data_IF_211695480723
#
_entry.id   IF_211695480723
#
_cell.length_a   1.000
_cell.length_b   1.000
_cell.length_c   1.000
_cell.angle_alpha   90.00
_cell.angle_beta   90.00
_cell.angle_gamma   90.00
#
_symmetry.space_group_name_H-M   'P 1'
#
loop_
_entity.id
_entity.type
_entity.pdbx_description
1 polymer ?
#
# COMPACT_ATOMS: atom_id res chain seq x y z
N UNK A 1 37.25 12.75 -13.64
CA UNK A 1 36.27 11.69 -12.72
C UNK A 1 36.82 10.55 -13.99
N UNK A 2 37.60 9.58 -13.36
CA UNK A 2 37.46 8.32 -14.18
C UNK A 2 36.16 8.17 -14.33
N UNK A 3 35.74 7.14 -15.31
CA UNK A 3 34.35 6.69 -15.36
C UNK A 3 33.95 5.61 -14.80
N UNK A 4 33.37 5.44 -14.44
CA UNK A 4 32.71 4.78 -13.19
C UNK A 4 32.62 3.23 -13.95
N UNK A 5 33.25 2.53 -13.30
CA UNK A 5 33.80 0.71 -13.79
C UNK A 5 32.17 -0.02 -13.63
N UNK A 6 31.54 0.62 -13.08
CA UNK A 6 30.28 -0.15 -11.82
C UNK A 6 29.23 0.72 -12.76
N UNK A 7 27.81 -0.55 -12.76
CA UNK A 7 26.44 0.05 -13.22
C UNK A 7 25.58 -0.75 -12.42
N UNK A 8 24.73 -0.25 -12.44
CA UNK A 8 23.44 -0.65 -11.38
C UNK A 8 22.60 -2.13 -12.71
N UNK A 9 21.93 -2.94 -12.44
CA UNK A 9 20.99 -3.81 -12.89
C UNK A 9 20.13 -2.77 -14.16
N UNK A 10 20.09 -1.40 -14.20
CA UNK A 10 19.83 -0.87 -15.24
C UNK A 10 20.53 -0.03 -16.34
N UNK A 11 21.92 -0.29 -16.08
CA UNK A 11 23.36 0.21 -16.94
C UNK A 11 23.52 1.50 -16.21
N UNK A 12 22.55 2.14 -15.11
CA UNK A 12 23.08 3.29 -14.70
C UNK A 12 24.85 2.94 -13.82
N UNK A 13 25.42 4.48 -14.42
CA UNK A 13 26.86 4.20 -13.60
C UNK A 13 26.87 4.73 -11.84
N UNK A 14 27.54 3.90 -11.48
CA UNK A 14 27.90 3.91 -9.52
C UNK A 14 28.75 4.23 -9.46
N UNK A 15 28.66 5.35 -8.15
CA UNK A 15 30.23 5.84 -8.11
C UNK A 15 31.19 5.46 -6.93
N UNK A 16 30.77 3.99 -6.68
CA UNK A 16 31.62 3.34 -5.65
C UNK A 16 32.73 2.15 -7.00
N UNK A 17 34.05 2.63 -6.32
CA UNK A 17 35.31 1.79 -7.47
C UNK A 17 35.20 0.13 -6.88
N UNK A 18 34.27 -0.04 -5.88
CA UNK A 18 34.41 -1.60 -5.28
C UNK A 18 33.24 -2.37 -5.89
N UNK A 19 34.06 -3.27 -6.13
CA UNK A 19 33.00 -4.63 -7.01
C UNK A 19 32.25 -5.05 -6.24
N UNK A 20 32.79 -5.42 -4.78
CA UNK A 20 31.85 -5.72 -4.17
C UNK A 20 30.65 -5.16 -3.08
N UNK A 21 31.15 -3.58 -3.40
CA UNK A 21 30.03 -2.72 -2.93
C UNK A 21 28.73 -3.01 -4.03
N UNK A 22 29.14 -2.42 -5.55
CA UNK A 22 28.68 -2.44 -6.49
C UNK A 22 27.48 -3.68 -6.36
N UNK A 23 28.26 -4.58 -6.30
CA UNK A 23 27.57 -5.98 -6.65
C UNK A 23 26.49 -6.53 -5.17
N UNK A 24 26.62 -6.21 -4.19
CA UNK A 24 25.93 -6.18 -2.97
C UNK A 24 24.54 -5.05 -3.05
N UNK A 25 24.64 -3.54 -3.66
CA UNK A 25 23.70 -3.03 -3.96
C UNK A 25 22.87 -3.27 -4.90
N UNK A 26 23.37 -3.83 -6.34
CA UNK A 26 22.24 -4.43 -6.91
C UNK A 26 21.79 -5.50 -6.86
N UNK A 27 21.93 -6.41 -5.53
CA UNK A 27 21.79 -7.72 -5.01
C UNK A 27 20.17 -6.85 -3.71
N UNK A 28 20.90 -6.05 -3.17
CA UNK A 28 19.95 -4.81 -2.68
C UNK A 28 18.83 -4.29 -3.33
N UNK A 29 19.05 -3.63 -4.57
CA UNK A 29 18.24 -3.04 -5.08
C UNK A 29 16.91 -4.21 -5.88
N UNK A 30 17.42 -5.22 -6.39
CA UNK A 30 17.04 -6.98 -6.75
C UNK A 30 15.85 -7.17 -5.57
N UNK A 31 16.40 -7.54 -4.32
CA UNK A 31 15.40 -7.74 -3.34
C UNK A 31 14.22 -7.05 -3.25
N UNK A 32 14.61 -5.30 -3.31
CA UNK A 32 13.45 -4.35 -2.94
C UNK A 32 12.51 -3.93 -3.62
N UNK A 33 13.36 -3.80 -5.37
CA UNK A 33 12.05 -4.06 -6.32
C UNK A 33 11.48 -5.37 -6.42
N UNK A 34 11.86 -6.73 -5.93
CA UNK A 34 11.25 -8.00 -5.87
C UNK A 34 10.07 -7.78 -4.74
N UNK A 35 10.42 -7.47 -3.74
CA UNK A 35 10.35 -7.14 -2.11
C UNK A 35 10.37 -8.35 -1.41
N UNK A 36 11.58 -8.85 -2.12
CA UNK A 36 12.23 -10.49 -1.63
C UNK A 36 13.30 -9.72 -0.32
N UNK A 37 12.80 -10.59 0.76
CA UNK A 37 13.45 -10.69 1.75
C UNK A 37 15.49 -10.51 1.41
N UNK A 38 16.22 -9.80 2.50
CA UNK A 38 17.42 -9.91 2.79
C UNK A 38 17.52 -8.52 1.79
N UNK A 39 17.14 -7.61 1.52
CA UNK A 39 17.61 -6.29 0.80
C UNK A 39 17.83 -5.39 2.17
N UNK A 40 17.82 -5.23 3.51
CA UNK A 40 18.18 -4.80 3.81
C UNK A 40 19.93 -4.75 4.73
N UNK A 41 19.85 -6.43 4.71
CA UNK A 41 21.44 -7.01 4.68
C UNK A 41 21.83 -6.96 3.48
N UNK A 42 21.65 -6.92 2.21
CA UNK A 42 22.58 -6.39 1.14
C UNK A 42 22.63 -5.18 0.75
N UNK A 43 22.07 -4.10 1.60
CA UNK A 43 22.82 -2.76 1.44
C UNK A 43 23.69 -2.68 2.92
N UNK A 44 23.70 -3.57 3.67
CA UNK A 44 24.65 -3.32 5.08
C UNK A 44 25.97 -4.01 4.38
N UNK A 45 26.20 -5.19 3.30
CA UNK A 45 27.24 -5.33 3.12
C UNK A 45 28.12 -4.69 1.85
N UNK A 46 26.88 -3.94 1.12
CA UNK A 46 27.65 -2.76 0.37
C UNK A 46 28.15 -1.56 1.09
N UNK A 47 27.58 -1.36 2.51
CA UNK A 47 28.42 -0.29 2.91
C UNK A 47 29.81 -0.50 3.90
N UNK A 48 29.61 -2.13 4.35
CA UNK A 48 30.93 -2.75 4.53
C UNK A 48 31.88 -2.70 3.76
N UNK A 49 31.62 -2.84 2.53
CA UNK A 49 32.32 -2.68 1.49
C UNK A 49 32.98 -1.08 0.91
N UNK A 50 32.05 -0.58 1.00
CA UNK A 50 32.30 0.95 0.76
C UNK A 50 31.33 1.85 1.70
N UNK A 51 31.70 2.56 2.78
CA UNK A 51 31.17 3.42 4.08
C UNK A 51 31.34 4.21 3.28
N UNK A 52 31.66 5.20 1.89
CA UNK A 52 31.41 6.41 1.29
C UNK A 52 30.19 5.92 0.34
N UNK A 53 29.73 5.08 0.05
CA UNK A 53 28.42 4.53 -1.17
C UNK A 53 27.41 5.70 -0.80
N UNK A 54 27.44 6.67 -1.12
CA UNK A 54 26.28 7.29 -0.76
C UNK A 54 24.61 6.90 -1.16
N UNK A 55 24.60 6.22 -2.62
CA UNK A 55 23.04 5.52 -2.80
C UNK A 55 23.05 4.30 -1.84
N UNK A 56 23.94 3.45 -1.61
CA UNK A 56 23.36 2.65 -0.76
C UNK A 56 22.95 2.89 0.93
N UNK A 57 23.57 4.23 1.01
CA UNK A 57 23.09 4.50 2.76
C UNK A 57 21.31 5.13 2.11
N UNK A 58 21.29 5.84 1.13
CA UNK A 58 19.97 6.33 0.86
C UNK A 58 18.85 5.04 0.39
N UNK A 59 19.52 4.16 -0.18
CA UNK A 59 18.31 3.12 -0.49
C UNK A 59 17.84 2.01 1.43
N UNK A 60 19.20 1.85 2.33
CA UNK A 60 18.71 1.93 3.51
C UNK A 60 17.95 2.73 4.83
N UNK A 61 18.25 3.78 4.34
CA UNK A 61 17.52 4.81 5.03
C UNK A 61 16.03 4.40 4.33
N UNK A 62 15.44 4.34 3.10
CA UNK A 62 14.17 4.10 2.39
C UNK A 62 14.03 2.56 3.18
N UNK A 63 14.46 1.74 3.40
CA UNK A 63 14.20 0.02 4.10
C UNK A 63 13.89 0.38 5.37
N UNK A 64 14.51 1.48 6.39
CA UNK A 64 14.32 2.02 7.29
C UNK A 64 12.95 2.64 7.64
N UNK A 65 12.38 3.26 6.73
CA UNK A 65 11.38 3.88 6.58
C UNK A 65 10.01 2.85 6.77
N UNK A 66 10.23 1.64 6.45
CA UNK A 66 8.86 0.67 6.15
C UNK A 66 8.59 -0.09 7.23
N UNK A 67 10.05 -0.05 8.22
CA UNK A 67 9.33 -0.13 9.83
C UNK A 67 9.48 0.84 10.84
N UNK A 68 9.29 1.94 10.43
CA UNK A 68 9.03 3.49 10.99
C UNK A 68 10.34 3.58 12.18
N UNK A 69 11.57 3.38 11.34
CA UNK A 69 12.87 3.51 12.17
C UNK A 69 13.11 4.96 12.16
N UNK A 70 12.66 5.95 11.83
CA UNK A 70 12.35 7.09 11.31
C UNK A 70 13.70 8.14 11.72
N UNK A 71 14.44 8.00 13.10
CA UNK A 71 15.67 8.48 13.32
C UNK A 71 17.28 8.10 12.45
N UNK A 72 16.69 6.49 12.38
CA UNK A 72 18.41 6.08 11.30
C UNK A 72 17.88 5.82 10.31
N UNK A 73 16.48 6.41 9.48
CA UNK A 73 16.16 6.67 8.16
C UNK A 73 17.02 8.61 7.93
N UNK A 74 16.57 8.82 8.71
CA UNK A 74 16.96 10.61 9.04
C UNK A 74 18.35 10.50 8.93
N UNK A 75 18.99 9.87 9.71
CA UNK A 75 20.39 9.74 9.91
C UNK A 75 21.21 9.28 8.84
N UNK A 76 20.75 8.20 7.84
CA UNK A 76 21.29 7.53 7.20
C UNK A 76 21.25 8.69 5.76
N UNK A 77 19.72 9.22 5.48
CA UNK A 77 19.75 10.03 4.65
C UNK A 77 20.68 11.47 4.51
N UNK A 78 20.77 11.67 5.60
CA UNK A 78 21.93 12.96 5.94
C UNK A 78 23.31 12.84 5.54
N UNK A 79 24.01 11.25 6.21
CA UNK A 79 25.01 10.74 5.49
C UNK A 79 24.76 10.61 3.61
N UNK A 80 23.92 10.11 3.24
CA UNK A 80 23.95 9.96 1.82
C UNK A 80 23.97 11.59 0.98
N UNK A 81 23.42 12.36 2.06
CA UNK A 81 23.38 14.01 1.19
C UNK A 81 24.97 14.37 1.79
N UNK A 82 25.62 13.76 2.73
CA UNK A 82 26.75 14.34 3.08
C UNK A 82 28.14 13.91 2.11
N UNK A 83 27.80 12.68 1.42
CA UNK A 83 28.53 12.06 1.17
C UNK A 83 28.38 12.30 -0.51
N UNK A 84 27.41 12.61 -1.18
CA UNK A 84 26.78 12.37 -2.29
C UNK A 84 27.21 13.96 -3.33
N UNK A 85 27.39 15.16 -2.24
CA UNK A 85 27.85 16.60 -2.08
C UNK A 85 29.85 16.58 -2.74
N UNK A 86 30.61 15.67 -2.15
CA UNK A 86 31.69 15.24 -2.21
C UNK A 86 31.56 14.78 -3.56
N UNK A 87 31.34 13.44 -3.60
CA UNK A 87 31.53 12.40 -5.00
C UNK A 87 30.86 12.09 -5.92
N UNK A 88 29.25 12.93 -5.27
CA UNK A 88 28.41 12.11 -6.22
C UNK A 88 28.32 12.75 -7.65
N UNK A 89 27.76 12.40 -8.56
CA UNK A 89 27.43 12.25 -10.37
C UNK A 89 26.05 13.55 -9.98
N UNK A 90 25.83 13.87 -11.07
CA UNK A 90 24.29 14.81 -11.09
C UNK A 90 23.18 14.33 -10.86
N UNK A 91 23.37 12.96 -11.26
CA UNK A 91 22.09 11.63 -11.04
C UNK A 91 21.88 11.34 -9.67
N UNK A 92 23.33 11.30 -9.18
CA UNK A 92 23.30 10.54 -7.55
C UNK A 92 22.84 11.69 -6.60
N UNK A 93 23.28 12.97 -6.92
CA UNK A 93 22.68 14.15 -6.00
C UNK A 93 21.52 14.31 -6.16
N UNK A 94 20.74 14.01 -7.69
CA UNK A 94 19.12 13.91 -7.40
C UNK A 94 18.91 13.16 -7.03
N UNK A 95 18.92 11.68 -7.22
CA UNK A 95 18.54 10.43 -6.59
C UNK A 95 18.35 10.72 -5.08
N UNK A 96 19.73 11.16 -4.82
CA UNK A 96 19.88 11.29 -2.85
C UNK A 96 18.66 11.99 -2.79
N UNK A 97 18.49 13.31 -3.11
CA UNK A 97 17.91 14.19 -2.75
C UNK A 97 16.38 13.81 -2.96
N UNK A 98 15.66 13.28 -3.79
CA UNK A 98 14.43 12.90 -4.15
C UNK A 98 13.96 11.99 -2.70
N UNK A 99 15.05 10.82 -2.56
CA UNK A 99 14.49 9.61 -1.41
C UNK A 99 14.83 10.60 -0.15
N UNK A 100 15.85 11.63 -0.46
CA UNK A 100 16.03 11.75 1.52
C UNK A 100 14.84 13.04 1.53
N UNK A 101 14.48 13.28 1.04
CA UNK A 101 12.70 14.55 0.54
C UNK A 101 11.76 13.28 1.30
N UNK A 102 11.52 12.19 0.77
CA UNK A 102 10.86 11.39 1.20
C UNK A 102 10.75 10.58 2.67
N UNK A 103 11.70 10.29 2.79
CA UNK A 103 12.33 9.69 4.70
C UNK A 103 11.98 10.70 5.28
N UNK A 104 12.10 12.31 4.83
CA UNK A 104 11.79 13.52 5.66
C UNK A 104 10.57 13.84 5.90
N UNK A 105 9.31 13.18 5.27
CA UNK A 105 7.95 13.38 5.22
C UNK A 105 7.89 14.56 4.12
N UNK A 106 8.57 14.90 3.29
CA UNK A 106 8.33 16.17 2.52
C UNK A 106 8.24 15.55 1.17
N UNK A 107 6.49 15.03 1.41
CA UNK A 107 6.31 14.12 0.08
C UNK A 107 5.81 15.21 -1.12
N UNK A 108 5.25 16.17 -1.05
CA UNK A 108 4.98 16.57 -1.99
C UNK A 108 6.84 17.59 -2.94
N UNK A 109 7.63 17.88 -1.97
CA UNK A 109 8.68 17.96 -2.92
C UNK A 109 9.43 16.70 -3.34
N UNK A 110 9.09 15.73 -2.23
CA UNK A 110 9.61 14.24 -2.92
C UNK A 110 8.98 13.85 -4.17
N UNK A 111 7.83 14.04 -4.55
CA UNK A 111 6.55 14.07 -5.72
C UNK A 111 7.52 14.70 -7.02
N UNK A 112 7.84 16.06 -6.66
CA UNK A 112 7.89 16.94 -7.51
C UNK A 112 9.54 16.82 -7.93
N UNK A 113 10.19 16.07 -7.07
CA UNK A 113 11.87 15.83 -7.70
C UNK A 113 11.66 14.65 -7.93
N UNK A 114 10.75 13.69 -7.86
CA UNK A 114 11.07 12.41 -8.92
C UNK A 114 10.68 12.36 -9.92
N UNK A 115 9.65 13.37 -10.43
CA UNK A 115 9.23 13.91 -11.35
C UNK A 115 10.34 14.50 -12.74
N UNK A 116 10.64 15.43 -12.24
CA UNK A 116 11.89 15.72 -12.80
C UNK A 116 13.16 15.25 -12.59
N UNK A 117 13.22 14.14 -11.68
CA UNK A 117 14.84 13.10 -11.57
C UNK A 117 14.16 12.23 -12.98
N UNK A 118 13.37 11.13 -12.81
CA UNK A 118 12.90 10.25 -14.02
C UNK A 118 12.68 11.29 -15.64
N UNK A 119 12.86 12.61 -15.44
CA UNK A 119 12.37 13.14 -17.25
C UNK A 119 14.18 13.25 -17.84
N UNK A 120 15.09 12.93 -17.07
CA UNK A 120 16.32 13.06 -17.47
C UNK A 120 17.24 11.52 -17.19
N UNK A 121 16.60 11.18 -16.62
CA UNK A 121 17.11 9.44 -15.93
C UNK A 121 16.00 8.70 -15.50
N UNK A 122 14.97 8.32 -17.00
CA UNK A 122 13.99 7.79 -17.08
C UNK A 122 14.44 5.93 -16.59
N UNK A 123 15.38 5.41 -16.09
CA UNK A 123 15.50 4.25 -16.07
C UNK A 123 15.76 4.15 -14.64
N UNK A 124 16.09 5.16 -13.41
CA UNK A 124 16.02 4.74 -12.31
C UNK A 124 14.82 4.74 -11.40
N UNK A 125 15.03 3.05 -11.41
CA UNK A 125 13.98 2.06 -11.08
C UNK A 125 13.64 2.94 -9.74
N UNK A 126 14.82 2.85 -8.63
CA UNK A 126 14.45 3.35 -7.12
C UNK A 126 13.61 4.38 -6.84
N UNK A 127 13.75 5.71 -7.56
CA UNK A 127 13.12 6.84 -7.78
C UNK A 127 11.78 6.65 -8.15
N UNK A 128 11.57 6.05 -9.16
CA UNK A 128 10.49 5.76 -9.71
C UNK A 128 9.15 4.53 -9.08
N UNK A 129 10.14 3.80 -8.13
CA UNK A 129 9.16 2.77 -6.90
C UNK A 129 8.99 3.75 -5.72
N UNK A 130 9.53 4.93 -6.00
CA UNK A 130 8.89 5.85 -4.93
C UNK A 130 7.29 6.45 -5.04
N UNK A 131 6.94 6.76 -6.55
CA UNK A 131 6.08 6.95 -6.89
C UNK A 131 4.67 6.05 -6.80
N UNK A 132 5.36 4.71 -7.38
CA UNK A 132 4.30 4.03 -7.22
C UNK A 132 3.71 2.88 -6.44
N UNK A 133 3.11 1.95 -6.58
CA UNK A 133 2.30 1.26 -6.00
C UNK A 133 1.56 2.04 -4.52
N UNK A 134 0.85 0.93 -3.78
CA UNK A 134 -0.31 1.69 -2.93
C UNK A 134 0.46 2.77 -1.82
N UNK A 135 1.06 2.51 -1.64
CA UNK A 135 2.08 3.35 -0.65
C UNK A 135 3.06 4.40 -1.12
N UNK A 136 2.87 4.57 -2.52
CA UNK A 136 3.64 5.58 -3.31
C UNK A 136 3.39 6.88 -2.65
N UNK A 137 3.98 7.92 -3.44
CA UNK A 137 4.19 9.32 -3.21
C UNK A 137 2.21 9.80 -4.02
N UNK A 138 1.98 9.07 -4.78
CA UNK A 138 1.02 9.23 -5.97
C UNK A 138 -0.16 9.21 -4.87
N UNK A 139 -0.14 7.99 -4.28
CA UNK A 139 -1.45 7.42 -3.59
C UNK A 139 -2.00 7.89 -2.03
N UNK A 140 -0.54 8.62 -2.20
CA UNK A 140 -0.64 9.70 -0.46
C UNK A 140 -0.79 11.42 -1.03
N UNK A 141 -0.80 11.22 -2.08
CA UNK A 141 -0.60 13.07 -3.06
C UNK A 141 -2.20 13.86 -2.22
N UNK A 142 -3.13 12.62 -1.86
CA UNK A 142 -3.97 13.37 -2.16
C UNK A 142 -5.17 13.67 -3.02
N UNK A 143 -4.43 13.48 -4.39
CA UNK A 143 -5.07 13.53 -5.64
C UNK A 143 -6.19 12.18 -6.05
N UNK A 144 -7.48 13.29 -6.35
CA UNK A 144 -8.34 12.04 -6.78
C UNK A 144 -8.62 11.36 -7.92
N UNK A 145 -7.34 11.62 -8.94
CA UNK A 145 -6.65 10.93 -10.40
C UNK A 145 -5.47 10.52 -9.89
N UNK A 146 -4.59 9.74 -8.62
CA UNK A 146 -3.74 8.92 -8.67
C UNK A 146 -3.55 8.18 -9.57
N UNK A 147 -4.78 7.32 -8.90
CA UNK A 147 -4.40 5.99 -10.03
C UNK A 147 -4.03 6.34 -11.69
N UNK A 148 -4.67 7.29 -11.99
CA UNK A 148 -4.54 7.49 -13.14
C UNK A 148 -3.32 8.10 -13.38
N UNK A 149 -2.62 9.28 -12.96
CA UNK A 149 -1.01 10.16 -12.81
C UNK A 149 -0.26 8.16 -12.67
N UNK A 150 -0.76 7.41 -11.82
CA UNK A 150 0.68 6.03 -12.16
C UNK A 150 0.27 5.24 -13.51
N UNK A 151 -0.21 5.36 -13.69
CA UNK A 151 -0.92 4.49 -15.31
C UNK A 151 -0.07 5.70 -16.67
N UNK A 152 0.00 6.70 -16.41
CA UNK A 152 0.36 7.41 -16.97
C UNK A 152 1.89 8.10 -16.64
N UNK A 153 2.41 8.04 -15.61
CA UNK A 153 3.67 7.78 -15.60
C UNK A 153 4.60 6.10 -16.35
N UNK A 154 3.60 5.19 -15.81
CA UNK A 154 4.27 3.65 -16.68
C UNK A 154 4.41 3.80 -17.97
N UNK A 155 3.37 4.23 -18.67
CA UNK A 155 2.97 4.70 -20.24
C UNK A 155 3.66 5.60 -20.68
N UNK A 156 4.43 6.51 -20.15
CA UNK A 156 5.37 7.96 -20.87
C UNK A 156 6.61 7.14 -20.73
N UNK A 157 7.25 6.07 -19.91
CA UNK A 157 8.36 5.37 -19.38
C UNK A 157 8.90 3.59 -19.99
N UNK A 158 7.53 3.14 -20.19
CA UNK A 158 7.57 1.97 -21.22
C UNK A 158 8.41 1.38 -22.03
N UNK A 159 8.56 2.65 -23.61
CA UNK A 159 9.41 2.15 -23.93
C UNK A 159 11.08 2.15 -23.19
N UNK A 160 11.49 2.81 -22.23
CA UNK A 160 12.93 2.93 -21.55
C UNK A 160 12.95 1.41 -20.67
N UNK A 161 12.18 0.75 -20.03
CA UNK A 161 11.90 -1.01 -19.57
C UNK A 161 11.66 -1.62 -20.10
N UNK A 162 11.12 -1.35 -21.45
CA UNK A 162 10.75 -3.16 -22.13
C UNK A 162 9.74 -4.20 -21.71
N UNK A 163 10.70 -5.15 -21.34
CA UNK A 163 10.21 -6.44 -20.64
C UNK A 163 10.67 -6.71 -19.28
N UNK A 164 11.17 -5.59 -18.87
CA UNK A 164 11.54 -5.42 -17.09
C UNK A 164 10.70 -5.79 -16.47
N UNK A 165 10.80 -7.16 -15.62
CA UNK A 165 9.93 -7.86 -14.62
C UNK A 165 9.58 -7.13 -13.66
N UNK A 166 9.79 -5.82 -13.13
CA UNK A 166 9.64 -4.93 -11.94
C UNK A 166 8.90 -3.97 -12.78
N UNK A 167 9.23 -3.39 -13.87
CA UNK A 167 8.44 -2.30 -14.36
C UNK A 167 7.14 -2.79 -15.05
N UNK A 168 7.11 -4.44 -15.39
CA UNK A 168 5.39 -4.72 -16.27
C UNK A 168 4.63 -4.87 -14.39
N UNK A 169 5.39 -5.45 -13.79
CA UNK A 169 4.48 -5.65 -12.23
C UNK A 169 3.52 -4.51 -11.98
N UNK A 170 4.43 -3.52 -12.02
CA UNK A 170 3.62 -2.28 -11.48
C UNK A 170 3.06 -1.67 -12.60
N UNK A 171 3.13 -1.55 -13.96
CA UNK A 171 2.12 -0.95 -14.96
C UNK A 171 1.23 -2.02 -15.04
N UNK A 172 1.36 -3.65 -14.74
CA UNK A 172 -0.12 -4.46 -14.84
C UNK A 172 -1.00 -4.24 -13.36
N UNK A 173 -0.40 -3.43 -12.62
CA UNK A 173 -1.10 -3.45 -11.00
C UNK A 173 -1.80 -2.05 -11.73
N UNK A 174 -1.39 -1.14 -12.39
CA UNK A 174 -1.63 0.43 -12.38
C UNK A 174 -2.84 0.11 -13.60
N UNK A 175 -2.53 -0.39 -14.85
CA UNK A 175 -3.58 -1.05 -15.58
C UNK A 175 -5.26 -1.41 -14.66
N UNK A 176 -4.81 -2.30 -13.69
CA UNK A 176 -5.55 -2.95 -13.09
C UNK A 176 -6.90 -2.09 -12.10
N UNK A 177 -6.06 -1.34 -11.51
CA UNK A 177 -6.56 -0.50 -10.35
C UNK A 177 -7.26 0.87 -11.14
N UNK A 178 -7.32 0.94 -12.73
CA UNK A 178 -7.75 1.64 -13.38
C UNK A 178 -8.99 0.97 -14.47
N UNK A 179 -9.18 -0.20 -14.12
CA UNK A 179 -10.06 -0.95 -14.60
C UNK A 179 -9.46 -1.74 -15.90
N UNK A 180 -8.60 -1.35 -15.79
CA UNK A 180 -8.00 -1.61 -17.51
C UNK A 180 -7.83 -3.66 -17.21
N UNK A 181 -8.46 -4.16 -16.22
CA UNK A 181 -8.37 -5.44 -15.81
C UNK A 181 -7.54 -6.62 -16.69
N UNK A 182 -8.47 -6.56 -18.03
CA UNK A 182 -7.81 -7.77 -18.64
C UNK A 182 -6.14 -7.57 -19.26
N UNK A 183 -6.21 -6.48 -19.47
CA UNK A 183 -4.50 -6.07 -19.78
C UNK A 183 -3.45 -6.11 -18.84
N UNK A 184 -3.97 -5.49 -17.30
CA UNK A 184 -3.44 -5.28 -16.54
C UNK A 184 -3.17 -7.15 -16.23
N UNK A 185 -4.02 -8.20 -16.17
CA UNK A 185 -3.57 -9.31 -15.61
C UNK A 185 -2.65 -9.66 -16.86
N UNK A 186 -2.64 -9.69 -17.91
CA UNK A 186 -2.33 -10.12 -18.92
C UNK A 186 -0.03 -9.81 -18.79
N UNK A 187 -0.22 -8.03 -18.46
CA UNK A 187 1.15 -8.12 -18.33
C UNK A 187 1.77 -8.44 -17.42
N UNK A 188 0.64 -8.73 -15.64
CA UNK A 188 1.26 -8.82 -14.50
C UNK A 188 1.60 -10.60 -14.81
N UNK A 189 1.23 -11.25 -15.31
CA UNK A 189 1.51 -12.62 -15.63
C UNK A 189 2.39 -12.92 -16.09
N UNK A 190 2.86 -12.19 -17.33
CA UNK A 190 4.41 -12.13 -18.29
C UNK A 190 5.36 -11.58 -17.33
N UNK A 191 4.95 -10.58 -16.29
CA UNK A 191 6.29 -10.17 -15.15
C UNK A 191 6.20 -11.70 -14.41
N UNK A 192 5.51 -11.94 -14.02
CA UNK A 192 5.68 -13.11 -12.92
C UNK A 192 6.28 -14.50 -13.57
N UNK A 193 6.07 -14.74 -15.08
CA UNK A 193 6.78 -15.25 -16.25
C UNK A 193 8.24 -15.51 -16.18
N UNK A 194 8.30 -13.94 -16.19
CA UNK A 194 9.91 -13.94 -16.40
C UNK A 194 10.46 -13.09 -14.88
N UNK A 195 10.06 -13.45 -13.62
CA UNK A 195 10.57 -13.77 -12.77
C UNK A 195 9.60 -14.00 -11.20
N UNK A 196 9.62 -15.38 -10.82
CA UNK A 196 8.94 -16.08 -10.29
C UNK A 196 9.05 -15.83 -8.77
N UNK A 197 10.13 -15.08 -8.46
CA UNK A 197 10.44 -15.31 -6.89
C UNK A 197 10.72 -13.24 -7.18
N UNK A 198 8.97 -12.96 -7.32
CA UNK A 198 8.79 -11.70 -7.21
C UNK A 198 7.13 -11.71 -6.54
N UNK A 199 7.28 -11.02 -5.40
CA UNK A 199 6.10 -11.03 -4.53
C UNK A 199 5.10 -9.49 -5.07
N UNK A 200 5.95 -8.66 -5.83
CA UNK A 200 4.72 -7.39 -5.92
C UNK A 200 4.20 -7.99 -7.19
N UNK A 201 4.76 -9.11 -8.37
CA UNK A 201 4.31 -9.92 -9.67
C UNK A 201 2.90 -10.34 -8.59
N UNK A 202 2.98 -11.49 -7.81
CA UNK A 202 2.23 -12.12 -7.43
C UNK A 202 0.61 -11.33 -6.19
N UNK A 203 1.40 -10.30 -5.91
CA UNK A 203 0.38 -9.15 -5.45
C UNK A 203 -0.50 -8.59 -6.53
N UNK A 204 0.34 -8.08 -7.44
CA UNK A 204 -0.46 -7.42 -8.75
C UNK A 204 -1.53 -8.57 -9.22
N UNK A 205 -1.17 -9.92 -9.20
CA UNK A 205 -1.84 -10.49 -10.09
C UNK A 205 -3.09 -10.76 -9.18
N UNK A 206 -3.04 -11.03 -7.86
CA UNK A 206 -4.26 -10.86 -6.63
C UNK A 206 -5.14 -9.87 -6.93
N UNK A 207 -4.76 -8.65 -7.07
CA UNK A 207 -5.63 -7.65 -7.52
C UNK A 207 -6.18 -7.95 -9.25
N UNK A 208 -5.86 -8.39 -9.49
CA UNK A 208 -6.25 -8.36 -11.26
C UNK A 208 -7.36 -9.37 -11.00
N UNK A 209 -7.11 -11.02 -10.46
CA UNK A 209 -8.04 -11.72 -9.88
C UNK A 209 -8.74 -11.59 -9.03
N UNK A 210 -8.76 -10.45 -8.28
CA UNK A 210 -10.12 -9.91 -7.76
C UNK A 210 -10.89 -9.37 -8.34
N UNK A 211 -10.04 -8.37 -9.06
CA UNK A 211 -11.44 -7.63 -9.83
C UNK A 211 -12.15 -8.42 -11.55
N UNK A 212 -11.68 -9.48 -11.77
CA UNK A 212 -12.09 -10.19 -12.44
C UNK A 212 -12.49 -11.00 -12.11
N UNK A 213 -12.70 -11.56 -10.59
CA UNK A 213 -13.75 -12.41 -10.08
C UNK A 213 -13.32 -13.94 -9.65
N UNK A 214 -11.75 -14.06 -10.67
CA UNK A 214 -11.33 -14.88 -10.42
C UNK A 214 -10.42 -15.41 -8.86
N UNK A 215 -11.47 -15.65 -7.85
CA UNK A 215 -10.95 -15.80 -6.61
C UNK A 215 -10.94 -16.99 -6.30
N UNK A 216 -10.76 -18.21 -6.80
CA UNK A 216 -10.04 -19.14 -6.89
C UNK A 216 -8.89 -19.47 -7.22
N UNK A 217 -8.73 -19.15 -8.98
CA UNK A 217 -7.30 -18.83 -8.90
C UNK A 217 -6.35 -18.27 -8.05
N UNK A 218 -6.93 -16.93 -7.83
CA UNK A 218 -6.18 -16.28 -6.48
C UNK A 218 -5.75 -17.32 -5.13
N UNK A 219 -6.76 -17.91 -4.47
CA UNK A 219 -6.64 -18.92 -3.61
C UNK A 219 -5.54 -19.64 -3.82
N UNK A 220 -5.61 -20.93 -5.20
CA UNK A 220 -4.69 -21.75 -5.56
C UNK A 220 -3.02 -21.13 -5.58
N UNK A 221 -3.31 -19.95 -6.67
CA UNK A 221 -2.23 -19.29 -6.63
C UNK A 221 -1.03 -18.81 -5.12
N UNK A 222 -1.63 -18.22 -4.40
CA UNK A 222 -1.35 -17.84 -3.08
C UNK A 222 -0.79 -19.53 -2.24
N UNK A 223 -1.69 -20.15 -2.43
CA UNK A 223 -1.52 -21.56 -1.88
C UNK A 223 0.22 -22.76 -2.29
N UNK A 224 0.39 -22.54 -3.80
CA UNK A 224 1.25 -22.91 -4.58
C UNK A 224 2.77 -21.85 -4.18
N UNK A 225 2.31 -20.82 -4.11
CA UNK A 225 3.61 -19.86 -4.13
C UNK A 225 4.31 -19.76 -2.65
N UNK A 226 3.29 -19.35 -1.84
CA UNK A 226 3.43 -18.94 -0.73
C UNK A 226 4.74 -19.72 -0.01
N UNK A 227 4.70 -21.09 -0.07
CA UNK A 227 5.95 -21.60 0.44
C UNK A 227 6.95 -21.67 0.15
N UNK A 228 6.99 -21.00 -1.12
CA UNK A 228 8.77 -20.11 -1.25
C UNK A 228 9.24 -18.97 -1.23
N UNK A 229 8.08 -18.35 -0.48
CA UNK A 229 8.19 -16.90 0.00
C UNK A 229 8.52 -16.92 1.71
N UNK A 230 9.74 -16.35 2.19
CA UNK A 230 9.77 -16.08 3.93
C UNK A 230 8.52 -15.60 4.43
N UNK A 231 8.46 -15.58 5.67
CA UNK A 231 7.72 -14.71 6.81
C UNK A 231 8.25 -13.69 6.77
N UNK A 232 9.58 -13.46 6.75
CA UNK A 232 10.17 -12.13 7.36
C UNK A 232 9.83 -11.18 5.57
N UNK A 233 9.55 -11.67 4.56
CA UNK A 233 9.10 -10.91 3.60
C UNK A 233 8.23 -9.70 3.82
N UNK A 234 8.40 -8.55 3.32
CA UNK A 234 6.91 -7.39 3.51
C UNK A 234 5.64 -7.68 3.26
N UNK A 235 5.34 -8.16 2.09
CA UNK A 235 4.44 -8.79 1.38
C UNK A 235 3.68 -10.01 1.94
N UNK A 236 4.29 -10.65 2.91
CA UNK A 236 3.96 -12.14 3.37
C UNK A 236 2.33 -12.42 3.93
N UNK A 237 2.28 -11.28 4.76
CA UNK A 237 0.70 -11.48 5.82
C UNK A 237 0.25 -10.29 4.63
N UNK A 238 0.26 -9.70 3.94
CA UNK A 238 -0.44 -8.73 2.59
C UNK A 238 -1.42 -9.66 1.58
N UNK A 239 -0.19 -10.44 1.09
CA UNK A 239 -0.83 -11.78 0.27
C UNK A 239 -1.95 -12.85 0.92
N UNK A 240 -1.28 -13.25 2.46
CA UNK A 240 -2.67 -13.91 2.77
C UNK A 240 -4.10 -12.55 3.36
N UNK A 241 -3.57 -11.60 2.90
CA UNK A 241 -5.00 -10.65 3.64
C UNK A 241 -5.77 -10.49 1.87
N UNK A 242 -5.15 -10.85 1.09
CA UNK A 242 -5.58 -10.63 0.12
C UNK A 242 -6.60 -12.36 -0.12
N UNK A 243 -6.29 -13.11 -0.16
CA UNK A 243 -6.64 -14.73 0.21
C UNK A 243 -7.79 -14.51 1.27
N UNK A 244 -7.87 -13.58 2.09
CA UNK A 244 -8.54 -13.48 3.48
C UNK A 244 -9.77 -12.65 2.65
N UNK A 245 -9.82 -11.69 1.46
CA UNK A 245 -10.77 -11.01 1.28
C UNK A 245 -11.40 -12.27 -0.06
N UNK A 246 -10.37 -13.32 -0.61
CA UNK A 246 -11.04 -13.88 -1.67
C UNK A 246 -12.11 -15.03 -0.67
N UNK A 247 -11.79 -15.53 0.71
CA UNK A 247 -12.46 -16.23 1.75
C UNK A 247 -13.87 -15.55 1.68
N UNK A 248 -13.48 -13.95 2.00
CA UNK A 248 -14.98 -13.48 2.61
C UNK A 248 -15.82 -13.40 0.60
N UNK A 249 -15.33 -13.03 -0.18
CA UNK A 249 -15.83 -13.19 -1.19
C UNK A 249 -16.77 -14.30 -1.48
N UNK A 250 -16.31 -15.71 -1.68
CA UNK A 250 -17.08 -16.88 -1.19
C UNK A 250 -17.63 -17.48 -0.35
N UNK A 251 -17.88 -16.29 0.65
CA UNK A 251 -18.85 -16.92 2.00
C UNK A 251 -18.02 -17.51 3.14
N UNK A 252 -16.69 -17.66 3.32
CA UNK A 252 -16.00 -18.55 3.80
C UNK A 252 -15.41 -17.45 5.03
N UNK A 253 -16.36 -16.77 6.27
CA UNK A 253 -15.63 -16.43 7.30
C UNK A 253 -14.61 -16.72 8.43
N UNK A 254 -14.65 -18.27 8.44
CA UNK A 254 -13.41 -19.20 8.98
C UNK A 254 -12.53 -19.54 8.69
N UNK A 255 -12.61 -19.16 7.37
CA UNK A 255 -10.91 -19.43 6.52
C UNK A 255 -9.93 -18.42 6.82
N UNK A 256 -11.10 -16.70 6.39
CA UNK A 256 -10.78 -15.58 6.62
C UNK A 256 -10.23 -14.79 8.41
N UNK A 257 -11.19 -15.74 9.10
CA UNK A 257 -10.56 -15.75 10.74
C UNK A 257 -9.50 -16.77 11.14
N UNK A 258 -9.34 -17.76 10.28
CA UNK A 258 -7.96 -18.57 10.21
C UNK A 258 -6.73 -18.05 10.00
N UNK A 259 -6.92 -17.21 8.87
CA UNK A 259 -6.04 -16.73 8.36
C UNK A 259 -4.87 -15.35 9.58
N UNK A 260 -6.52 -14.62 9.98
CA UNK A 260 -6.05 -13.17 10.35
C UNK A 260 -5.39 -13.84 11.55
N UNK A 261 -5.66 -15.20 12.06
CA UNK A 261 -5.15 -15.87 13.87
C UNK A 261 -3.72 -16.44 13.83
N UNK A 262 -3.43 -17.34 12.63
CA UNK A 262 -2.29 -17.68 12.25
C UNK A 262 -1.27 -16.98 11.56
N UNK A 263 -1.68 -15.90 10.56
CA UNK A 263 -0.83 -15.25 9.59
C UNK A 263 -0.65 -13.58 10.47
N UNK A 264 -1.59 -12.82 10.47
CA UNK A 264 -1.89 -11.63 10.33
C UNK A 264 -1.98 -10.55 11.79
N UNK A 265 -2.17 -11.27 12.52
CA UNK A 265 -2.56 -10.81 13.62
C UNK A 265 -1.26 -10.10 14.68
N UNK A 266 -1.24 -9.13 15.13
CA UNK A 266 0.53 -8.60 15.81
C UNK A 266 1.26 -9.77 16.30
N UNK A 267 0.65 -10.59 17.49
CA UNK A 267 1.49 -10.96 17.69
C UNK A 267 2.48 -12.24 17.01
N UNK A 268 2.00 -12.94 15.81
CA UNK A 268 2.60 -14.02 14.70
C UNK A 268 3.09 -12.85 13.57
N UNK A 269 2.37 -11.17 13.20
CA UNK A 269 3.13 -11.00 11.75
C UNK A 269 4.53 -10.91 11.85
N UNK A 270 5.31 -10.71 10.69
CA UNK A 270 6.75 -9.93 10.90
C UNK A 270 6.14 -8.37 9.75
N UNK A 271 5.24 -8.64 9.20
CA UNK A 271 4.71 -7.51 8.32
C UNK A 271 5.41 -6.10 9.14
N UNK A 272 5.84 -4.89 7.88
CA UNK A 272 5.33 -3.58 7.96
C UNK A 272 4.61 -3.06 9.12
N UNK A 273 4.80 -2.17 9.98
CA UNK A 273 3.65 -1.41 10.94
C UNK A 273 2.55 -1.70 10.12
N UNK A 274 2.43 -0.51 9.01
CA UNK A 274 1.48 0.05 8.36
C UNK A 274 0.58 -1.27 7.49
N UNK A 275 1.44 -2.40 7.57
CA UNK A 275 0.73 -2.82 6.78
C UNK A 275 -0.38 -4.12 7.53
N UNK A 276 0.71 -4.95 8.82
CA UNK A 276 -0.03 -5.21 10.24
C UNK A 276 -0.91 -4.32 10.61
N UNK A 277 -0.84 -3.00 10.39
CA UNK A 277 -2.34 -2.58 11.12
C UNK A 277 -2.90 -2.05 10.24
N UNK A 278 -3.21 -2.15 8.98
CA UNK A 278 -4.12 -1.89 8.05
C UNK A 278 -5.02 -2.98 7.74
N UNK A 279 -4.05 -4.45 7.32
CA UNK A 279 -4.82 -5.26 7.25
C UNK A 279 -5.37 -6.32 8.41
N UNK A 280 -5.11 -5.82 9.52
CA UNK A 280 -5.71 -6.23 10.69
C UNK A 280 -7.26 -5.42 11.06
N UNK A 281 -7.17 -3.97 10.58
CA UNK A 281 -8.33 -3.63 11.15
C UNK A 281 -8.98 -3.70 10.04
N UNK A 282 -9.26 -3.68 8.88
CA UNK A 282 -9.43 -3.95 7.67
C UNK A 282 -10.34 -5.32 7.64
N UNK A 283 -9.68 -6.22 8.00
CA UNK A 283 -10.12 -7.87 7.70
C UNK A 283 -10.93 -8.06 9.00
N UNK A 284 -10.59 -7.65 10.31
CA UNK A 284 -11.70 -7.50 11.48
C UNK A 284 -12.96 -6.72 10.94
N UNK A 285 -12.84 -5.41 10.45
CA UNK A 285 -13.99 -4.51 10.08
C UNK A 285 -15.08 -5.53 9.22
N UNK A 286 -14.49 -6.16 7.88
CA UNK A 286 -14.94 -6.62 7.17
C UNK A 286 -15.94 -7.66 7.34
N UNK A 287 -15.04 -8.80 8.21
CA UNK A 287 -15.96 -9.62 9.26
C UNK A 287 -16.94 -9.49 9.93
N UNK A 288 -16.91 -8.66 11.11
CA UNK A 288 -18.09 -7.58 11.61
C UNK A 288 -18.99 -6.78 11.00
N UNK A 289 -18.84 -5.88 9.89
CA UNK A 289 -19.77 -5.59 8.96
C UNK A 289 -20.68 -6.61 8.32
N UNK A 290 -19.96 -7.71 7.78
CA UNK A 290 -20.55 -8.96 7.21
C UNK A 290 -21.28 -9.96 8.15
N UNK A 291 -21.64 -9.26 9.24
CA UNK A 291 -22.10 -9.94 10.26
C UNK A 291 -21.89 -11.62 10.75
N UNK A 292 -20.13 -11.41 10.64
CA UNK A 292 -19.38 -12.57 10.55
C UNK A 292 -18.58 -11.87 12.43
N UNK A 293 -19.10 -11.51 13.72
CA UNK A 293 -18.58 -10.73 14.34
C UNK A 293 -17.12 -11.56 14.89
N UNK A 294 -15.58 -10.99 15.29
CA UNK A 294 -14.55 -11.58 15.46
C UNK A 294 -14.27 -10.79 17.08
N UNK A 295 -13.78 -12.31 17.95
CA UNK A 295 -13.61 -11.80 19.43
C UNK A 295 -13.11 -10.47 19.50
N UNK A 296 -13.51 -9.82 20.74
CA UNK A 296 -13.27 -8.49 21.68
C UNK A 296 -11.63 -8.72 21.21
N UNK A 297 -11.22 -9.70 22.04
CA UNK A 297 -9.83 -9.97 22.23
C UNK A 297 -9.17 -9.11 20.91
N UNK A 298 -9.13 -10.13 19.99
CA UNK A 298 -8.73 -9.82 18.56
C UNK A 298 -8.96 -7.86 18.63
N UNK A 299 -9.74 -7.59 18.42
CA UNK A 299 -9.70 -5.81 18.62
C UNK A 299 -8.97 -5.06 19.05
N UNK A 300 -8.75 -5.92 20.50
CA UNK A 300 -8.14 -5.00 21.88
C UNK A 300 -6.19 -5.31 21.02
N UNK A 301 -5.93 -6.24 20.78
CA UNK A 301 -4.37 -6.57 20.28
C UNK A 301 -4.26 -5.40 19.28
N UNK A 302 -5.15 -5.69 18.23
CA UNK A 302 -5.04 -4.39 16.95
C UNK A 302 -5.19 -3.10 17.07
N UNK A 303 -5.85 -3.02 18.27
CA UNK A 303 -5.72 -1.41 18.57
C UNK A 303 -4.70 -1.03 19.17
N UNK A 304 -4.57 -1.78 20.53
CA UNK A 304 -3.01 -1.63 21.28
C UNK A 304 -1.86 -1.59 20.46
N UNK A 305 -2.13 -2.39 19.44
CA UNK A 305 -0.76 -2.09 18.50
C UNK A 305 -0.63 -1.06 17.40
N UNK A 306 -1.78 -0.72 17.28
CA UNK A 306 -2.04 0.27 15.94
C UNK A 306 -1.55 1.98 16.72
N UNK A 307 -1.73 1.79 18.12
CA UNK A 307 -2.31 2.96 18.69
C UNK A 307 -0.54 3.07 19.58
N UNK A 308 0.41 1.94 19.70
CA UNK A 308 1.87 2.42 20.07
C UNK A 308 2.27 2.55 18.75
N UNK A 309 2.20 2.36 17.78
CA UNK A 309 2.77 2.89 15.87
C UNK A 309 2.82 3.85 15.50
N UNK A 310 0.93 4.41 15.49
CA UNK A 310 0.44 5.48 14.90
C UNK A 310 -0.26 6.39 15.92
N UNK A 311 0.88 6.83 16.96
CA UNK A 311 0.57 7.51 18.32
C UNK A 311 -0.35 8.86 17.83
N UNK A 312 0.11 9.44 16.56
CA UNK A 312 0.31 10.53 15.77
C UNK A 312 -0.76 10.79 14.80
N UNK A 313 -1.44 11.31 14.16
CA UNK A 313 -2.01 11.15 13.03
C UNK A 313 -0.73 11.76 11.78
N UNK A 314 -1.22 11.29 10.72
CA UNK A 314 -0.10 11.18 9.61
C UNK A 314 -1.11 11.28 8.24
N UNK A 315 -1.06 10.04 7.70
CA UNK A 315 -1.54 9.92 6.56
C UNK A 315 -2.80 9.61 6.73
N UNK A 316 -3.63 9.87 5.66
CA UNK A 316 -5.16 9.56 5.69
C UNK A 316 -5.71 7.97 5.98
N UNK A 317 -4.78 7.51 5.18
CA UNK A 317 -4.93 6.33 4.88
C UNK A 317 -4.91 5.56 6.12
N UNK A 318 -3.81 5.76 7.04
CA UNK A 318 -3.79 5.55 8.00
C UNK A 318 -4.67 6.07 9.48
N UNK A 319 -5.03 6.83 9.65
CA UNK A 319 -5.98 7.60 9.77
C UNK A 319 -7.33 7.07 9.93
N UNK A 320 -7.90 6.70 8.57
CA UNK A 320 -8.94 6.13 8.20
C UNK A 320 -8.98 4.45 8.76
N UNK A 321 -7.92 3.70 9.19
CA UNK A 321 -7.78 2.52 9.43
C UNK A 321 -8.02 2.59 11.22
N UNK A 322 -7.18 3.94 11.76
CA UNK A 322 -7.42 4.03 13.09
C UNK A 322 -8.74 4.70 13.79
N UNK A 323 -9.49 4.96 13.06
CA UNK A 323 -11.00 5.01 13.00
C UNK A 323 -11.67 4.29 13.13
N UNK A 324 -11.42 2.98 12.28
CA UNK A 324 -11.66 1.38 12.16
C UNK A 324 -11.80 0.76 13.52
N UNK A 325 -10.81 0.63 14.02
CA UNK A 325 -9.89 0.37 15.11
C UNK A 325 -10.80 1.15 16.73
N UNK A 326 -10.38 2.57 16.82
CA UNK A 326 -11.54 2.97 18.12
C UNK A 326 -12.74 3.12 17.87
N UNK A 327 -13.43 2.87 16.64
CA UNK A 327 -14.83 2.65 16.96
C UNK A 327 -15.71 1.42 17.03
N UNK A 328 -14.37 0.58 16.50
CA UNK A 328 -15.13 -1.23 17.33
C UNK A 328 -14.67 -1.34 18.27
N UNK A 329 -13.69 -0.87 19.04
CA UNK A 329 -13.58 -1.12 20.53
C UNK A 329 -14.03 -0.07 21.44
N UNK A 330 -14.71 0.79 20.36
CA UNK A 330 -15.97 1.88 21.78
C UNK A 330 -14.77 2.61 22.59
N UNK A 331 -13.43 3.08 21.73
CA UNK A 331 -12.22 3.77 22.20
C UNK A 331 -12.69 5.69 21.78
N UNK A 332 -14.00 6.12 22.38
CA UNK A 332 -14.09 7.22 22.18
C UNK A 332 -13.26 8.34 22.46
N UNK A 333 -12.44 8.27 23.37
CA UNK A 333 -11.30 9.22 23.85
C UNK A 333 -10.19 9.10 22.72
N UNK A 334 -9.80 7.74 22.39
CA UNK A 334 -8.89 7.89 21.45
C UNK A 334 -9.75 8.49 20.02
N UNK A 335 -10.57 7.94 19.03
CA UNK A 335 -11.69 8.72 17.99
C UNK A 335 -11.34 10.30 17.93
N UNK A 336 -12.10 10.75 19.37
CA UNK A 336 -12.25 12.21 19.47
C UNK A 336 -10.97 13.03 19.88
N UNK A 337 -9.90 12.29 20.10
CA UNK A 337 -8.49 13.31 20.49
C UNK A 337 -8.02 13.29 19.16
N UNK A 338 -8.34 12.26 17.94
CA UNK A 338 -7.19 11.46 17.09
C UNK A 338 -8.07 12.62 15.37
N UNK A 339 -9.84 12.78 15.98
CA UNK A 339 -10.69 13.66 15.18
C UNK A 339 -9.94 15.16 15.15
N UNK A 340 -10.16 15.48 16.31
CA UNK A 340 -10.08 16.89 17.00
C UNK A 340 -8.64 17.04 15.77
N UNK A 341 -7.08 16.79 15.73
CA UNK A 341 -5.81 16.72 15.14
C UNK A 341 -6.71 16.86 13.97
N UNK A 342 -7.02 16.06 13.26
CA UNK A 342 -7.35 15.85 12.06
C UNK A 342 -8.19 16.84 11.50
N UNK A 343 -9.21 17.50 11.89
CA UNK A 343 -10.58 18.97 11.69
C UNK A 343 -9.12 19.85 11.96
N UNK A 344 -8.00 20.00 12.84
CA UNK A 344 -7.49 21.05 13.04
C UNK A 344 -6.36 21.39 11.73
N UNK A 345 -5.76 20.02 11.39
CA UNK A 345 -4.94 20.01 9.94
C UNK A 345 -5.51 20.17 9.01
N UNK A 346 -7.16 19.98 8.82
CA UNK A 346 -7.99 20.54 8.06
C UNK A 346 -7.76 21.93 7.77
N UNK A 347 -8.38 22.61 8.97
CA UNK A 347 -8.64 24.00 8.98
C UNK A 347 -7.26 24.82 8.59
N UNK A 348 -6.30 24.28 9.07
CA UNK A 348 -4.67 24.80 8.51
C UNK A 348 -4.36 24.51 6.99
N UNK A 349 -5.44 23.75 6.00
CA UNK A 349 -4.99 23.13 4.90
C UNK A 349 -3.61 22.33 4.73
N UNK A 350 -3.86 21.35 5.88
CA UNK A 350 -2.73 20.42 6.25
C UNK A 350 -3.00 19.06 5.52
N UNK A 351 -3.96 18.99 5.27
CA UNK A 351 -4.67 17.64 4.91
C UNK A 351 -5.09 17.51 3.67
N UNK A 352 -4.06 16.62 3.03
CA UNK A 352 -3.63 16.15 1.80
C UNK A 352 -5.18 15.51 0.87
N UNK A 353 -5.83 15.00 1.69
CA UNK A 353 -6.87 14.19 1.43
C UNK A 353 -8.30 14.81 1.32
N UNK A 354 -8.46 16.11 2.30
CA UNK A 354 -9.52 17.23 2.05
C UNK A 354 -10.42 16.99 2.88
N UNK A 355 -11.75 16.89 3.45
CA UNK A 355 -12.58 16.65 4.27
C UNK A 355 -13.06 15.47 4.58
N UNK A 356 -12.31 14.78 3.40
CA UNK A 356 -13.39 12.75 3.37
C UNK A 356 -12.72 12.45 4.71
N UNK A 357 -11.46 12.72 5.83
CA UNK A 357 -11.15 11.92 6.47
C UNK A 357 -11.83 12.51 7.75
N UNK A 358 -12.13 13.28 8.43
CA UNK A 358 -12.67 13.53 9.28
C UNK A 358 -14.48 12.82 9.03
N UNK A 359 -14.92 13.01 7.75
CA UNK A 359 -15.95 12.22 7.83
C UNK A 359 -16.43 11.17 7.67
N UNK A 360 -15.37 10.17 7.16
CA UNK A 360 -15.07 8.86 7.54
C UNK A 360 -15.10 8.85 9.05
N UNK A 361 -14.42 8.78 9.73
CA UNK A 361 -14.51 9.12 11.08
C UNK A 361 -15.73 8.90 11.86
N UNK A 362 -16.37 10.04 11.59
CA UNK A 362 -17.91 9.73 11.99
C UNK A 362 -18.95 8.88 11.61
N UNK A 363 -18.71 8.39 10.31
CA UNK A 363 -19.64 7.69 10.06
C UNK A 363 -18.78 5.84 10.74
N UNK A 364 -17.73 5.93 10.59
CA UNK A 364 -17.30 4.49 11.07
C UNK A 364 -17.94 4.46 12.63
N UNK A 365 -17.59 5.51 13.32
CA UNK A 365 -17.83 5.35 14.44
C UNK A 365 -19.78 5.69 14.86
N UNK A 366 -20.51 5.88 13.53
CA UNK A 366 -22.13 5.89 13.67
C UNK A 366 -21.84 4.23 13.05
N UNK A 367 -21.40 3.86 12.26
CA UNK A 367 -21.48 2.86 12.51
C UNK A 367 -21.71 1.75 13.54
N UNK A 368 -20.47 1.81 13.94
CA UNK A 368 -20.19 1.26 14.72
C UNK A 368 -21.11 1.01 15.94
N UNK A 369 -21.87 2.40 16.61
CA UNK A 369 -22.95 2.53 17.07
C UNK A 369 -23.81 1.90 17.02
N UNK A 370 -24.31 1.29 15.57
CA UNK A 370 -25.25 0.92 15.22
C UNK A 370 -26.18 1.68 14.82
N UNK A 371 -25.91 3.00 14.41
CA UNK A 371 -26.50 4.58 13.87
C UNK A 371 -26.56 4.78 12.43
N UNK A 372 -26.83 3.11 11.55
CA UNK A 372 -26.50 3.11 10.13
C UNK A 372 -27.00 4.49 9.44
N UNK A 373 -28.04 4.98 9.42
CA UNK A 373 -28.56 5.95 9.09
C UNK A 373 -27.82 7.23 9.18
N UNK A 374 -27.01 7.88 9.98
CA UNK A 374 -26.34 8.78 10.50
C UNK A 374 -25.04 8.13 9.53
N UNK A 375 -24.74 7.09 9.64
CA UNK A 375 -23.49 6.53 8.79
C UNK A 375 -23.53 6.91 7.19
N UNK A 376 -24.75 6.47 5.97
CA UNK A 376 -25.08 6.71 5.33
C UNK A 376 -25.42 8.50 5.06
N UNK A 377 -26.05 9.23 6.20
CA UNK A 377 -25.74 11.03 5.82
C UNK A 377 -24.32 11.16 5.56
N UNK A 378 -23.60 10.48 6.56
CA UNK A 378 -21.95 11.17 7.04
C UNK A 378 -20.99 10.61 5.15
N UNK A 379 -21.04 9.43 4.48
CA UNK A 379 -20.47 9.13 3.87
C UNK A 379 -21.37 9.64 2.62
N UNK A 380 -22.52 9.24 1.95
CA UNK A 380 -23.31 9.68 0.96
C UNK A 380 -22.64 10.98 0.15
N UNK A 381 -21.97 11.83 0.79
CA UNK A 381 -21.39 13.57 -0.08
C UNK A 381 -20.20 13.27 -0.22
N UNK A 382 -19.30 11.85 0.19
CA UNK A 382 -17.90 12.21 -0.02
C UNK A 382 -17.42 10.75 -0.56
N UNK A 383 -18.73 9.57 -1.19
CA UNK A 383 -17.96 8.12 -1.49
C UNK A 383 -17.18 8.51 -2.73
N UNK A 384 -17.33 9.13 -3.41
CA UNK A 384 -16.71 9.37 -4.73
C UNK A 384 -14.98 10.03 -4.19
N UNK A 385 -15.26 10.64 -3.49
CA UNK A 385 -13.61 11.21 -2.87
C UNK A 385 -12.94 10.59 -1.58
N UNK A 386 -13.10 9.26 -1.45
CA UNK A 386 -12.84 8.16 -1.06
C UNK A 386 -11.33 7.72 -1.71
N UNK A 387 -10.86 7.40 -2.56
CA UNK A 387 -9.69 7.55 -3.68
C UNK A 387 -8.97 8.37 -3.28
N UNK A 388 -9.11 9.62 -2.28
CA UNK A 388 -8.04 10.58 -2.08
C UNK A 388 -7.45 10.04 -0.58
N UNK A 389 -7.62 9.62 0.51
CA UNK A 389 -7.06 8.66 1.37
C UNK A 389 -5.82 7.63 1.02
N UNK A 390 -6.17 7.34 -0.55
CA UNK A 390 -4.66 6.73 -1.06
C UNK A 390 -5.20 4.91 -0.69
N UNK A 391 -4.14 3.91 -1.00
CA UNK A 391 -4.33 2.49 -0.96
C UNK A 391 -4.63 2.11 -2.38
N UNK A 392 -5.18 0.51 -2.04
CA UNK A 392 -5.45 0.42 -3.63
C UNK A 392 -7.08 0.18 -3.31
N UNK A 393 -7.62 -0.12 -4.79
CA UNK A 393 -9.31 0.03 -4.54
C UNK A 393 -9.44 -1.38 -3.90
N UNK A 394 -9.23 -2.34 -3.36
CA UNK A 394 -9.34 -3.46 -2.61
C UNK A 394 -9.32 -2.79 -1.59
N UNK A 395 -8.32 -2.04 -0.88
CA UNK A 395 -8.54 -1.41 0.54
C UNK A 395 -8.95 -0.26 0.62
N UNK A 396 -9.32 0.17 0.00
CA UNK A 396 -10.23 1.53 -0.19
C UNK A 396 -12.20 1.00 -0.01
N UNK A 397 -12.72 0.04 -0.39
CA UNK A 397 -13.79 -0.92 -1.01
C UNK A 397 -14.25 -1.10 1.03
N UNK A 398 -13.92 -0.91 1.46
CA UNK A 398 -14.33 -1.33 2.74
C UNK A 398 -15.09 0.04 2.97
N UNK A 399 -15.06 0.76 2.59
CA UNK A 399 -15.49 2.33 2.96
C UNK A 399 -16.84 1.97 2.20
N UNK A 400 -17.03 1.82 0.86
CA UNK A 400 -18.12 1.92 -0.01
C UNK A 400 -18.89 0.22 0.73
N UNK A 401 -18.20 -0.99 1.01
CA UNK A 401 -18.93 -2.28 2.00
C UNK A 401 -19.51 -1.59 3.27
N UNK A 402 -18.79 -0.42 3.98
CA UNK A 402 -19.80 -0.14 5.15
C UNK A 402 -21.16 0.61 5.21
N UNK A 403 -20.92 1.43 3.88
CA UNK A 403 -21.87 2.38 3.13
C UNK A 403 -22.96 1.42 2.66
N UNK A 404 -22.68 0.17 1.86
CA UNK A 404 -23.83 -0.44 1.34
C UNK A 404 -24.79 -1.26 2.67
N UNK A 405 -24.01 -1.90 3.29
CA UNK A 405 -24.33 -2.42 4.80
C UNK A 405 -25.06 -1.54 5.29
N UNK A 406 -24.78 0.04 5.73
CA UNK A 406 -25.38 0.61 6.65
C UNK A 406 -26.67 1.07 5.80
N UNK A 407 -26.87 1.25 4.23
CA UNK A 407 -28.11 0.58 3.64
C UNK A 407 -29.16 0.32 4.01
N UNK A 408 -28.48 -0.72 3.74
CA UNK A 408 -29.41 -2.22 4.21
C UNK A 408 -29.83 -2.32 5.25
N UNK A 409 -29.02 -1.94 6.12
CA UNK A 409 -29.90 -1.89 7.73
C UNK A 409 -30.30 -0.67 8.27
N UNK A 410 -30.47 0.03 7.43
CA UNK A 410 -31.48 1.50 7.53
C UNK A 410 -32.62 1.39 6.96
N UNK A 411 -32.69 0.28 5.86
CA UNK A 411 -33.65 0.06 4.78
C UNK A 411 -33.82 0.93 3.88
N UNK A 412 -32.64 1.55 3.66
CA UNK A 412 -32.44 2.26 2.29
C UNK A 412 -32.26 1.15 1.26
N UNK A 413 -33.05 -0.16 1.10
CA UNK A 413 -32.54 -1.29 0.40
C UNK A 413 -32.20 -0.54 -1.95
N UNK A 414 -33.64 0.39 -1.85
CA UNK A 414 -33.32 0.82 -3.82
C UNK A 414 -31.76 1.33 -3.38
N UNK A 415 -31.40 2.16 -2.83
CA UNK A 415 -30.14 2.79 -2.95
C UNK A 415 -28.84 1.60 -2.92
N UNK A 416 -29.34 0.90 -1.95
CA UNK A 416 -28.27 -0.19 -1.63
C UNK A 416 -27.84 -1.43 -2.87
N UNK A 417 -29.04 -1.73 -3.54
CA UNK A 417 -29.51 -2.35 -5.14
C UNK A 417 -28.57 -1.36 -5.99
N UNK A 418 -28.98 0.09 -6.20
CA UNK A 418 -28.79 0.87 -7.51
C UNK A 418 -27.17 0.66 -7.18
N UNK A 419 -26.19 0.56 -5.74
CA UNK A 419 -24.85 0.71 -6.01
C UNK A 419 -24.09 -0.82 -6.12
N UNK A 420 -24.77 -2.00 -5.33
CA UNK A 420 -24.76 -3.55 -6.04
C UNK A 420 -24.85 -3.72 -7.38
N UNK A 421 -25.88 -3.01 -8.14
CA UNK A 421 -25.69 -3.20 -9.48
C UNK A 421 -24.63 -2.48 -10.20
N UNK A 422 -24.31 -1.33 -10.13
CA UNK A 422 -22.68 -0.77 -10.31
C UNK A 422 -21.50 -1.12 -10.23
N UNK A 423 -21.55 -2.30 -9.06
CA UNK A 423 -20.38 -2.93 -8.65
C UNK A 423 -20.26 -3.79 -9.46
N UNK A 424 -21.09 -4.56 -9.50
CA UNK A 424 -21.42 -6.14 -10.37
C UNK A 424 -21.51 -5.86 -11.28
N UNK A 425 -22.06 -4.65 -12.04
CA UNK A 425 -21.48 -4.05 -13.69
C UNK A 425 -20.01 -3.83 -13.90
N UNK A 426 -19.04 -3.44 -12.88
CA UNK A 426 -17.77 -3.20 -12.66
C UNK A 426 -16.78 -4.92 -12.50
N UNK A 427 -17.22 -5.18 -11.94
CA UNK A 427 -16.83 -7.28 -10.89
C UNK A 427 -17.47 -7.64 -10.95
N UNK A 428 -17.20 -9.20 -11.16
CA UNK A 428 -18.21 -10.47 -10.86
C UNK A 428 -17.68 -10.50 -9.21
N UNK A 429 -18.60 -10.40 -8.44
CA UNK A 429 -18.75 -10.85 -7.09
C UNK A 429 -19.61 -11.67 -6.43
N UNK A 430 -19.51 -12.65 -5.84
CA UNK A 430 -20.46 -13.63 -5.23
C UNK A 430 -21.07 -13.39 -4.02
N UNK A 431 -20.58 -12.29 -3.07
CA UNK A 431 -20.78 -11.65 -2.31
C UNK A 431 -21.72 -10.42 -2.05
N UNK A 432 -21.27 -9.67 -3.68
CA UNK A 432 -22.72 -8.72 -3.96
C UNK A 432 -24.07 -8.71 -4.59
N UNK A 433 -23.38 -10.33 -5.27
CA UNK A 433 -24.92 -11.21 -5.52
C UNK A 433 -25.14 -11.36 -4.67
N UNK A 434 -25.11 -11.77 -3.48
CA UNK A 434 -25.73 -12.28 -2.15
C UNK A 434 -26.59 -11.33 -1.76
N UNK A 435 -25.70 -10.15 -1.81
CA UNK A 435 -26.14 -8.69 -1.11
C UNK A 435 -27.38 -8.26 -1.76
N UNK A 436 -27.24 -8.07 -2.66
CA UNK A 436 -27.90 -7.60 -3.81
C UNK A 436 -29.44 -8.63 -3.74
N UNK A 437 -29.75 -10.11 -3.63
CA UNK A 437 -30.38 -10.73 -3.23
C UNK A 437 -31.31 -9.83 -1.79
N UNK A 438 -30.13 -10.17 -1.14
CA UNK A 438 -30.95 -9.63 0.48
C UNK A 438 -31.64 -8.34 0.36
N UNK A 439 -30.95 -7.82 -0.20
CA UNK A 439 -31.94 -6.08 -0.78
C UNK A 439 -32.72 -6.19 -1.22
N UNK A 440 -33.15 -7.24 -2.30
CA UNK A 440 -34.82 -7.66 -2.53
C UNK A 440 -36.08 -7.51 -1.67
N UNK A 441 -35.65 -7.71 -0.93
CA UNK A 441 -37.03 -8.05 0.59
C UNK A 441 -36.98 -9.74 0.78
#
# INVERSE_FOLDING_TARGET
>A
MNASTHQDRYGIPLSTDQAAAAEAYRDGIDRMLSAWPGAAEAFERALAADPDFALAHVARARIHTFYQQSEAARQRAATARELVARHGTTRERSHVETLALAVEGNAAAALTAAERHLDEWPRDAVVMSLLLGAFGLFAFSGMADHDQARQYLCERHAASYGEDWWFLSNYGWSLTENGEVAKGRAMTEHAFELRRDNAYAVHALLHAMFEDGSVADADALVTQWIGGYDRDGILYGHIYWHQALGALEQGDPAKALAIYADVLKPAVTAAPPLNAMSDCASLLWRLSAYGHPAPKELWDDAEAYASQKFSRSSLPFIDMHMALLAAATRNQAALEARLAIIEQRLADGKLAAGPVVPVIFRAMNAFAGSDYAACVRHLAPVLDEVVRIGGSHAQREIVEDTFIVALMRSGELPQARAILDRRLHRRPSPRDVRWRAAANG
#
